data_IF_308532816832
#
_entry.id   IF_308532816832
#
_cell.length_a   1.000
_cell.length_b   1.000
_cell.length_c   1.000
_cell.angle_alpha   90.00
_cell.angle_beta   90.00
_cell.angle_gamma   90.00
#
_symmetry.space_group_name_H-M   'P 1'
#
loop_
_entity.id
_entity.type
_entity.pdbx_description
1 polymer ?
#
# COMPACT_ATOMS: atom_id res chain seq x y z
N UNK A 1 13.17 -56.02 68.08
CA UNK A 1 14.85 -54.61 68.21
C UNK A 1 13.87 -53.73 66.75
N UNK A 2 13.82 -52.06 67.61
CA UNK A 2 13.33 -50.83 66.82
C UNK A 2 15.22 -50.83 65.75
N UNK A 3 14.63 -50.46 64.13
CA UNK A 3 14.91 -49.51 63.47
C UNK A 3 14.29 -48.60 63.05
N UNK A 4 14.71 -47.13 63.55
CA UNK A 4 14.34 -45.67 62.67
C UNK A 4 15.32 -45.07 61.97
N UNK A 5 14.45 -44.43 60.81
CA UNK A 5 15.03 -43.32 60.68
C UNK A 5 15.57 -43.68 58.88
N UNK A 6 14.93 -43.00 57.88
CA UNK A 6 14.76 -41.40 57.78
C UNK A 6 14.02 -40.95 56.36
N UNK A 7 13.17 -40.59 56.33
CA UNK A 7 12.68 -39.82 55.03
C UNK A 7 13.56 -37.81 55.06
N UNK A 8 13.71 -37.89 53.16
CA UNK A 8 14.04 -36.77 53.32
C UNK A 8 13.15 -36.30 52.23
N UNK A 9 12.56 -35.99 52.58
CA UNK A 9 12.36 -34.02 52.08
C UNK A 9 13.00 -33.77 50.55
N UNK A 10 12.22 -33.35 50.08
CA UNK A 10 11.94 -32.05 49.30
C UNK A 10 13.28 -31.68 48.38
N UNK A 11 13.10 -32.11 47.47
CA UNK A 11 14.12 -31.09 46.23
C UNK A 11 13.16 -30.63 45.27
N UNK A 12 12.84 -29.08 45.57
CA UNK A 12 12.29 -28.06 44.88
C UNK A 12 13.61 -27.41 43.95
N UNK A 13 13.50 -27.54 42.99
CA UNK A 13 13.65 -26.10 42.08
C UNK A 13 14.85 -26.98 41.42
N UNK A 14 14.51 -27.28 39.87
CA UNK A 14 15.54 -26.61 38.66
C UNK A 14 14.24 -26.41 37.74
N UNK A 15 13.62 -25.19 38.11
CA UNK A 15 13.01 -24.77 36.55
C UNK A 15 13.67 -24.58 36.08
N UNK A 16 14.17 -24.77 34.91
CA UNK A 16 14.68 -24.52 33.76
C UNK A 16 14.18 -22.68 33.45
N UNK A 17 14.68 -21.65 34.06
CA UNK A 17 13.87 -20.62 33.23
C UNK A 17 13.82 -21.13 31.03
N UNK A 18 13.09 -21.29 30.72
CA UNK A 18 12.85 -20.87 29.06
C UNK A 18 12.44 -19.80 29.05
N UNK A 19 13.77 -18.87 28.96
CA UNK A 19 13.74 -17.65 28.79
C UNK A 19 12.38 -17.80 27.48
N UNK A 20 11.17 -18.13 27.29
CA UNK A 20 10.81 -17.47 26.21
C UNK A 20 11.29 -16.07 26.02
N UNK A 21 11.94 -16.25 24.93
CA UNK A 21 12.41 -14.89 23.89
C UNK A 21 11.30 -14.01 23.75
N UNK A 22 10.61 -13.18 24.01
CA UNK A 22 9.38 -12.83 23.46
C UNK A 22 10.19 -12.59 21.68
N UNK A 23 9.01 -13.62 21.14
CA UNK A 23 9.22 -13.09 19.66
C UNK A 23 8.95 -11.66 19.74
N UNK A 24 9.55 -10.77 19.66
CA UNK A 24 9.66 -9.52 19.27
C UNK A 24 8.51 -9.49 18.10
N UNK A 25 7.50 -9.24 18.10
CA UNK A 25 6.32 -9.08 17.16
C UNK A 25 6.83 -8.03 15.98
N UNK A 26 7.64 -8.76 15.45
CA UNK A 26 7.80 -7.81 14.15
C UNK A 26 6.77 -7.53 13.48
N UNK A 27 6.54 -6.25 13.35
CA UNK A 27 6.04 -5.67 13.12
C UNK A 27 5.59 -6.14 11.23
N UNK A 28 4.16 -6.03 11.42
CA UNK A 28 4.24 -6.74 9.78
C UNK A 28 4.72 -6.16 8.95
N UNK A 29 5.39 -6.88 8.07
CA UNK A 29 6.25 -5.69 7.01
C UNK A 29 5.71 -5.83 5.68
N UNK A 30 4.91 -5.15 5.45
CA UNK A 30 4.06 -5.56 4.17
C UNK A 30 4.79 -5.55 3.30
N UNK A 31 4.41 -6.32 2.15
CA UNK A 31 4.42 -6.27 0.53
C UNK A 31 3.69 -5.40 -0.13
N UNK A 32 3.67 -5.37 -1.22
CA UNK A 32 2.58 -4.83 -2.43
C UNK A 32 2.93 -4.95 -3.78
N UNK A 33 1.76 -4.44 -4.39
CA UNK A 33 1.71 -4.66 -5.31
C UNK A 33 0.68 -3.72 -6.33
N UNK A 34 1.33 -3.23 -7.68
CA UNK A 34 0.14 -2.20 -8.00
C UNK A 34 -0.90 -3.46 -9.25
N UNK A 35 -1.80 -2.96 -9.24
CA UNK A 35 -2.81 -3.27 -9.71
C UNK A 35 -2.87 -3.39 -11.29
N UNK A 36 -3.19 -3.96 -12.50
CA UNK A 36 -3.21 -4.07 -13.80
C UNK A 36 -3.12 -3.07 -14.66
N UNK A 37 -4.07 -2.29 -14.63
CA UNK A 37 -5.04 -1.48 -15.01
C UNK A 37 -5.09 -0.12 -13.80
N UNK A 38 -5.33 1.09 -14.78
CA UNK A 38 -5.73 2.51 -13.82
C UNK A 38 -7.34 2.02 -13.66
N UNK A 39 -8.05 2.19 -12.40
CA UNK A 39 -9.38 2.11 -12.25
C UNK A 39 -9.89 3.90 -12.36
N UNK A 40 -11.18 4.36 -13.30
CA UNK A 40 -11.37 5.26 -14.02
C UNK A 40 -10.79 6.00 -14.82
N UNK A 41 -9.51 5.30 -15.78
CA UNK A 41 -8.87 5.90 -16.37
C UNK A 41 -7.75 7.13 -15.45
N UNK A 42 -7.29 6.88 -14.08
CA UNK A 42 -6.46 8.02 -13.25
C UNK A 42 -6.17 7.08 -11.95
N UNK A 43 -6.61 6.57 -11.16
CA UNK A 43 -7.02 5.88 -9.66
C UNK A 43 -5.75 4.38 -10.24
N UNK A 44 -4.83 4.76 -9.65
CA UNK A 44 -3.50 3.39 -9.08
C UNK A 44 -4.40 2.73 -8.09
N UNK A 45 -4.56 0.97 -8.27
CA UNK A 45 -5.21 0.52 -7.22
C UNK A 45 -3.88 -0.04 -6.61
N UNK A 46 -3.45 -0.07 -5.13
CA UNK A 46 -2.33 -0.90 -4.78
C UNK A 46 -2.66 -1.95 -3.72
N UNK A 47 -2.37 -3.45 -4.18
CA UNK A 47 -2.20 -4.37 -2.83
C UNK A 47 -1.53 -4.50 -1.88
N UNK A 48 -1.75 -4.42 -0.52
CA UNK A 48 -0.91 -4.92 0.20
C UNK A 48 -0.80 -6.12 1.26
N UNK A 49 0.22 -6.87 1.04
CA UNK A 49 -0.04 -8.19 1.52
C UNK A 49 0.80 -8.69 3.28
N UNK A 50 0.01 -9.11 3.69
CA UNK A 50 1.37 -9.42 4.91
C UNK A 50 2.34 -10.37 4.64
N UNK A 51 3.78 -10.06 4.40
CA UNK A 51 4.73 -11.45 4.51
C UNK A 51 4.99 -12.15 5.23
N UNK A 52 4.34 -12.56 6.41
CA UNK A 52 4.28 -13.34 7.69
C UNK A 52 3.69 -14.55 7.18
N UNK A 53 2.50 -14.27 6.29
CA UNK A 53 1.10 -15.43 5.94
C UNK A 53 1.00 -14.96 4.91
N UNK A 54 1.21 -14.34 3.95
CA UNK A 54 0.79 -13.76 2.48
C UNK A 54 -0.58 -13.53 2.48
N UNK A 55 -1.26 -13.91 3.60
CA UNK A 55 -2.41 -12.88 3.52
C UNK A 55 -2.67 -11.72 3.21
N UNK A 56 -3.90 -11.11 2.04
CA UNK A 56 -4.32 -10.05 1.45
C UNK A 56 -4.92 -8.91 2.80
N UNK A 57 -4.29 -7.86 3.20
CA UNK A 57 -3.88 -7.14 3.71
C UNK A 57 -5.42 -6.39 3.62
N UNK A 58 -4.85 -5.20 2.75
CA UNK A 58 -5.96 -4.22 2.20
C UNK A 58 -5.66 -3.90 0.58
N UNK A 59 -6.81 -3.02 -0.41
CA UNK A 59 -6.14 -2.29 -0.94
C UNK A 59 -6.25 -0.82 -0.96
N UNK A 60 -5.30 -0.20 -0.99
CA UNK A 60 -5.32 1.10 -1.42
C UNK A 60 -5.61 1.78 -2.79
N UNK A 61 -6.51 2.78 -2.86
CA UNK A 61 -6.33 3.44 -4.37
C UNK A 61 -5.95 4.69 -3.98
N UNK A 62 -5.08 5.13 -5.10
CA UNK A 62 -4.29 6.31 -4.95
C UNK A 62 -4.46 7.09 -6.44
N UNK A 63 -5.60 8.15 -6.43
CA UNK A 63 -5.78 9.68 -7.33
C UNK A 63 -4.46 9.69 -8.08
N UNK A 64 -3.98 9.53 -9.16
CA UNK A 64 -2.49 10.17 -9.70
C UNK A 64 -2.56 11.49 -10.76
N UNK A 65 -4.19 11.84 -10.78
CA UNK A 65 -4.39 13.11 -11.23
C UNK A 65 -3.59 14.31 -10.10
N UNK A 66 -3.21 13.70 -9.06
CA UNK A 66 -3.39 14.42 -8.09
C UNK A 66 -1.40 14.40 -7.96
N UNK A 67 -0.94 13.42 -8.74
CA UNK A 67 0.74 13.39 -8.44
C UNK A 67 1.30 13.93 -9.97
N UNK A 68 0.51 14.18 -11.01
CA UNK A 68 0.88 14.24 -12.46
C UNK A 68 0.11 15.49 -13.22
N UNK A 69 0.47 16.36 -13.90
CA UNK A 69 0.35 17.45 -14.87
C UNK A 69 1.27 17.36 -16.45
N UNK A 70 0.68 18.73 -16.83
CA UNK A 70 1.61 18.57 -18.13
C UNK A 70 2.04 19.79 -18.26
N UNK A 71 3.22 19.53 -18.74
CA UNK A 71 3.89 21.03 -19.43
C UNK A 71 3.13 21.27 -20.99
N UNK A 72 2.82 22.19 -20.43
CA UNK A 72 1.72 22.87 -21.78
C UNK A 72 2.34 23.18 -23.13
N UNK A 73 3.87 23.80 -22.79
CA UNK A 73 4.75 23.71 -23.93
C UNK A 73 5.44 22.88 -24.82
N UNK A 74 5.41 21.66 -23.84
CA UNK A 74 5.80 20.64 -24.63
C UNK A 74 5.44 19.52 -24.65
N UNK A 75 4.02 19.41 -24.08
CA UNK A 75 2.72 18.48 -23.99
C UNK A 75 3.34 17.33 -23.49
N UNK A 76 4.34 17.39 -22.07
CA UNK A 76 4.88 16.46 -21.85
C UNK A 76 4.30 16.07 -20.04
N UNK A 77 4.26 14.76 -20.10
CA UNK A 77 4.31 14.30 -19.05
C UNK A 77 4.76 14.80 -17.79
N UNK A 78 4.42 15.14 -16.47
CA UNK A 78 5.46 16.03 -15.28
C UNK A 78 4.82 15.49 -14.17
N UNK A 79 5.46 15.38 -13.70
CA UNK A 79 5.28 15.25 -11.67
C UNK A 79 4.89 16.45 -11.17
N UNK A 80 3.95 16.87 -10.88
CA UNK A 80 2.80 18.26 -10.43
C UNK A 80 1.79 17.99 -9.67
N UNK A 81 1.78 18.27 -8.33
CA UNK A 81 0.71 18.47 -7.49
C UNK A 81 -0.43 19.04 -7.97
N UNK A 82 -1.47 18.20 -8.08
CA UNK A 82 -3.11 18.14 -8.45
C UNK A 82 -2.98 18.78 -10.24
N UNK A 83 -2.00 18.20 -10.86
CA UNK A 83 -1.79 18.32 -12.26
C UNK A 83 -2.52 17.73 -13.08
N UNK A 84 -3.30 16.64 -13.07
CA UNK A 84 -4.73 16.72 -13.94
C UNK A 84 -4.17 16.07 -15.00
N UNK A 85 -3.39 15.35 -15.45
CA UNK A 85 -2.54 15.06 -17.16
C UNK A 85 -3.78 13.32 -17.00
N UNK A 86 -4.05 12.66 -16.35
CA UNK A 86 -4.57 11.59 -16.64
C UNK A 86 -6.19 11.80 -17.59
N UNK A 87 -6.91 12.50 -16.52
CA UNK A 87 -8.40 13.40 -16.41
C UNK A 87 -7.79 13.78 -18.17
N UNK A 88 -6.95 14.81 -18.71
CA UNK A 88 -7.10 15.11 -19.74
C UNK A 88 -6.86 14.07 -20.91
N UNK A 89 -6.25 13.42 -20.32
CA UNK A 89 -5.45 12.29 -22.11
C UNK A 89 -7.59 11.27 -21.83
N UNK A 90 -8.20 11.15 -20.75
CA UNK A 90 -9.52 10.49 -20.66
C UNK A 90 -10.63 11.45 -21.47
N UNK A 91 -10.30 13.06 -21.25
CA UNK A 91 -11.57 13.69 -22.22
C UNK A 91 -11.14 13.70 -23.49
N UNK A 92 -9.78 13.37 -24.38
CA UNK A 92 -9.82 13.05 -25.14
C UNK A 92 -9.69 11.48 -25.97
N UNK A 93 -10.40 10.88 -25.18
CA UNK A 93 -11.37 9.22 -25.11
C UNK A 93 -9.99 8.34 -25.89
N UNK A 94 -8.59 8.94 -24.51
CA UNK A 94 -7.55 8.25 -24.63
C UNK A 94 -7.29 7.88 -23.21
N UNK A 95 -6.93 6.79 -22.71
CA UNK A 95 -6.46 6.06 -21.76
C UNK A 95 -4.67 6.13 -21.75
N UNK A 96 -4.09 6.89 -20.56
CA UNK A 96 -2.90 6.85 -20.09
C UNK A 96 -3.34 4.76 -19.47
N UNK A 97 -1.42 4.44 -19.61
CA UNK A 97 -1.21 2.61 -19.61
C UNK A 97 -0.51 2.70 -18.58
N UNK A 98 -0.63 1.82 -17.53
CA UNK A 98 0.29 1.23 -16.99
C UNK A 98 1.47 0.44 -17.61
N UNK A 99 2.51 -0.02 -17.74
CA UNK A 99 3.59 -0.78 -18.31
C UNK A 99 4.45 -1.50 -17.12
N UNK A 100 4.26 -2.51 -16.92
CA UNK A 100 5.43 -3.24 -16.06
C UNK A 100 6.72 -3.55 -16.71
N UNK A 101 7.84 -3.25 -16.09
CA UNK A 101 8.40 -3.37 -16.39
C UNK A 101 8.93 -5.06 -15.34
N UNK A 102 9.15 -6.44 -16.73
CA UNK A 102 9.23 -7.64 -16.36
C UNK A 102 11.08 -7.64 -15.23
N UNK A 103 12.09 -7.33 -15.93
CA UNK A 103 13.06 -7.33 -15.40
C UNK A 103 13.63 -6.66 -13.67
N UNK A 104 12.97 -5.35 -14.06
CA UNK A 104 12.76 -4.32 -12.98
C UNK A 104 12.12 -4.85 -11.86
N UNK A 105 10.83 -5.07 -12.23
CA UNK A 105 9.52 -5.25 -11.45
C UNK A 105 8.55 -3.88 -11.16
N UNK A 106 9.27 -2.68 -11.64
CA UNK A 106 8.46 -1.35 -11.41
C UNK A 106 7.98 -1.32 -12.46
N UNK A 107 6.71 -0.10 -12.11
CA UNK A 107 5.62 0.48 -13.21
C UNK A 107 5.79 1.41 -13.05
N UNK A 108 5.40 1.44 -14.82
CA UNK A 108 5.20 2.98 -15.33
C UNK A 108 4.20 3.48 -15.88
N UNK A 109 3.99 4.65 -15.78
CA UNK A 109 2.58 5.27 -16.48
C UNK A 109 3.00 6.03 -17.34
N UNK A 110 2.62 5.61 -18.81
CA UNK A 110 2.38 5.84 -19.92
C UNK A 110 1.55 6.48 -20.50
N UNK A 111 1.21 7.67 -21.32
CA UNK A 111 0.14 8.22 -21.66
C UNK A 111 0.93 8.90 -23.12
N UNK A 112 0.00 8.40 -24.30
CA UNK A 112 0.15 9.38 -25.47
C UNK A 112 -1.41 9.44 -25.71
N UNK A 113 -1.51 10.93 -25.72
CA UNK A 113 -2.52 11.50 -26.58
C UNK A 113 -2.34 12.84 -27.08
N UNK A 114 -3.46 13.48 -27.30
CA UNK A 114 -2.96 14.92 -27.98
C UNK A 114 -2.50 15.65 -27.38
N UNK A 115 -2.78 16.04 -25.91
CA UNK A 115 -2.50 16.75 -25.06
C UNK A 115 -1.42 16.04 -24.11
N UNK A 116 -1.51 15.48 -23.73
CA UNK A 116 -0.52 14.66 -22.96
C UNK A 116 0.74 13.58 -23.43
N UNK A 117 2.17 13.64 -23.80
CA UNK A 117 2.78 12.98 -23.99
C UNK A 117 3.72 12.07 -23.08
N UNK A 118 3.92 10.77 -22.70
CA UNK A 118 5.67 10.76 -22.53
C UNK A 118 5.23 9.70 -21.14
N UNK A 119 6.30 9.10 -20.69
CA UNK A 119 6.22 8.13 -19.52
C UNK A 119 7.32 8.11 -18.27
N UNK A 120 6.70 7.75 -17.54
CA UNK A 120 7.27 8.05 -15.84
C UNK A 120 6.98 6.85 -15.07
N UNK A 121 8.76 6.90 -14.31
CA UNK A 121 8.30 5.44 -13.49
C UNK A 121 8.12 5.46 -12.13
N UNK A 122 6.70 5.20 -11.91
CA UNK A 122 5.79 5.30 -10.64
C UNK A 122 6.88 5.41 -9.10
N UNK A 123 7.73 4.48 -9.33
CA UNK A 123 8.57 4.14 -8.00
C UNK A 123 9.81 5.42 -7.44
N UNK A 124 9.45 6.60 -8.79
CA UNK A 124 10.67 7.56 -8.62
C UNK A 124 9.82 8.83 -8.04
N UNK A 125 8.17 8.67 -7.80
CA UNK A 125 7.35 9.26 -7.28
C UNK A 125 5.97 8.91 -5.90
N UNK A 126 6.05 7.24 -6.31
CA UNK A 126 5.23 7.15 -4.87
C UNK A 126 6.60 6.50 -3.76
N UNK A 127 5.26 6.47 -2.68
CA UNK A 127 6.21 6.36 -1.40
C UNK A 127 5.06 5.28 -0.65
N UNK A 128 6.21 4.40 -0.12
CA UNK A 128 5.06 3.11 -0.03
C UNK A 128 5.15 3.26 1.71
N UNK A 129 4.76 2.69 2.67
CA UNK A 129 4.60 2.90 3.52
C UNK A 129 4.41 1.13 4.19
N UNK A 130 5.42 0.48 4.48
CA UNK A 130 5.21 -1.09 4.46
C UNK A 130 4.72 -1.31 6.05
N UNK A 131 4.65 -0.43 6.89
CA UNK A 131 4.17 -0.62 8.22
C UNK A 131 2.72 -0.18 8.43
N UNK A 132 2.34 0.24 7.75
CA UNK A 132 0.61 1.20 7.79
C UNK A 132 0.17 0.72 6.43
N UNK A 133 0.75 0.07 5.00
CA UNK A 133 0.47 -0.08 3.80
C UNK A 133 -0.58 1.07 3.39
N UNK A 134 0.25 1.95 3.36
CA UNK A 134 -0.45 3.12 3.13
C UNK A 134 0.79 3.27 1.74
N UNK A 135 -0.10 4.14 0.68
CA UNK A 135 1.04 4.92 -0.74
C UNK A 135 0.56 6.17 -0.74
N UNK A 136 0.94 6.64 -1.02
CA UNK A 136 1.34 8.30 -1.19
C UNK A 136 2.63 8.87 -2.36
N UNK A 137 1.41 10.26 -2.64
CA UNK A 137 2.65 11.06 -3.82
C UNK A 137 2.14 12.85 -3.51
N UNK A 138 3.47 13.48 -3.58
CA UNK A 138 2.79 14.54 -3.18
C UNK A 138 1.82 14.88 -1.66
N UNK A 139 1.97 14.61 -0.49
CA UNK A 139 1.41 14.17 0.36
C UNK A 139 -0.40 14.01 0.29
N UNK A 140 -0.28 13.53 -0.58
CA UNK A 140 -1.76 13.09 -1.20
C UNK A 140 -1.56 11.40 -0.83
N UNK A 141 -2.52 10.72 0.43
CA UNK A 141 -2.76 9.32 0.48
C UNK A 141 -3.58 8.89 -0.18
N UNK A 142 -3.31 7.86 -0.92
CA UNK A 142 -4.38 6.85 -1.02
C UNK A 142 -5.41 6.40 -0.11
N UNK A 143 -6.90 6.15 -0.66
CA UNK A 143 -7.58 5.91 0.61
C UNK A 143 -8.45 4.35 0.23
N UNK A 144 -8.44 3.49 1.69
CA UNK A 144 -9.53 2.46 1.35
C UNK A 144 -10.73 2.53 0.68
N UNK A 145 -11.29 2.19 -0.56
CA UNK A 145 -12.20 2.46 -0.71
C UNK A 145 -13.63 2.22 -0.35
N UNK A 146 -13.34 1.20 0.29
CA UNK A 146 -14.19 -0.02 1.08
C UNK A 146 -14.90 0.82 2.44
N UNK A 147 -13.29 1.38 3.15
CA UNK A 147 -13.71 2.13 4.23
C UNK A 147 -14.43 3.40 3.97
N UNK A 148 -13.90 4.41 3.03
CA UNK A 148 -14.68 5.75 2.55
C UNK A 148 -16.00 4.85 2.59
N UNK A 149 -16.21 4.26 1.67
CA UNK A 149 -17.94 4.02 1.04
C UNK A 149 -18.93 3.50 1.96
N UNK A 150 -17.95 2.78 3.64
CA UNK A 150 -19.07 2.66 4.93
C UNK A 150 -19.12 3.86 5.46
N UNK A 151 -17.88 4.57 5.58
CA UNK A 151 -17.88 6.22 5.82
C UNK A 151 -19.14 7.06 5.61
N UNK A 152 -19.08 6.84 4.19
CA UNK A 152 -20.15 7.94 3.47
C UNK A 152 -21.55 7.36 3.71
N UNK A 153 -22.09 6.14 4.33
CA UNK A 153 -23.37 5.52 4.27
C UNK A 153 -23.12 5.64 6.05
N UNK A 154 -22.61 5.65 6.74
CA UNK A 154 -22.57 5.66 8.13
C UNK A 154 -22.84 7.41 8.69
N UNK A 155 -22.42 8.17 7.47
CA UNK A 155 -22.93 10.12 7.95
C UNK A 155 -23.92 10.36 7.30
N UNK A 156 -24.84 9.63 6.45
CA UNK A 156 -26.45 9.62 6.18
C UNK A 156 -27.58 9.35 7.36
N UNK A 157 -27.12 9.04 8.48
CA UNK A 157 -28.26 8.52 9.68
C UNK A 157 -28.79 9.96 10.76
N UNK A 158 -27.95 10.82 10.28
CA UNK A 158 -28.42 12.20 11.27
C UNK A 158 -29.23 13.34 10.38
N UNK A 159 -30.18 13.14 8.99
CA UNK A 159 -30.78 14.14 8.79
C UNK A 159 -32.39 12.99 8.32
N UNK A 160 -32.87 12.96 9.19
CA UNK A 160 -34.36 13.30 9.65
C UNK A 160 -35.10 13.58 10.97
#
# INVERSE_FOLDING_TARGET
MKSIQTLPLLAFGCITAVYAIPQMLESPRLTWSIGPQLLEGHTLSVRFFNHNNGWFFRTINLDLDQCFGVDATKKELIAQDKGKALTKCKEEQKDCTLQKNNETGSSALDCDCASVRGKVELDTFLTFNANTGDVECYKHKGVDYLMERLKSKSGTADKE
#
